data_IF_479836225793
#
_entry.id   IF_479836225793
#
_cell.length_a   1.000
_cell.length_b   1.000
_cell.length_c   1.000
_cell.angle_alpha   90.00
_cell.angle_beta   90.00
_cell.angle_gamma   90.00
#
_symmetry.space_group_name_H-M   'P 1'
#
loop_
_entity.id
_entity.type
_entity.pdbx_description
1 polymer ?
#
# COMPACT_ATOMS: atom_id res chain seq x y z
N UNK A 1 22.89 5.89 -6.32
CA UNK A 1 21.61 6.09 -5.53
C UNK A 1 22.08 7.84 -4.66
N UNK A 2 21.14 8.83 -5.36
CA UNK A 2 21.20 10.21 -4.14
C UNK A 2 20.32 10.43 -3.37
N UNK A 3 20.51 10.60 -2.41
CA UNK A 3 19.29 10.94 -1.17
C UNK A 3 19.29 12.17 -0.84
N UNK A 4 17.97 13.04 -0.68
CA UNK A 4 18.00 14.27 -0.63
C UNK A 4 16.96 14.35 0.41
N UNK A 5 17.50 14.84 2.07
CA UNK A 5 16.99 15.03 2.98
C UNK A 5 16.82 16.53 3.34
N UNK A 6 15.83 16.58 3.44
CA UNK A 6 14.21 17.06 3.02
C UNK A 6 14.31 17.77 1.32
N UNK A 7 13.72 17.27 0.66
CA UNK A 7 12.91 18.30 -0.48
C UNK A 7 12.96 19.90 -0.18
N UNK A 8 12.11 19.96 1.02
CA UNK A 8 12.28 21.80 1.49
C UNK A 8 13.38 22.68 1.49
N UNK A 9 14.79 21.87 2.00
CA UNK A 9 15.67 22.11 2.10
C UNK A 9 16.62 23.00 0.77
N UNK A 10 16.02 21.83 -0.34
CA UNK A 10 16.58 22.52 -2.36
C UNK A 10 15.82 23.39 -2.54
N UNK A 11 14.33 23.81 -2.26
CA UNK A 11 13.55 24.85 -3.13
C UNK A 11 14.42 26.25 -2.33
N UNK A 12 14.36 27.17 -4.03
CA UNK A 12 14.86 28.33 -3.50
C UNK A 12 13.73 29.41 -2.88
N UNK A 13 14.53 29.73 -1.63
CA UNK A 13 13.79 30.72 -0.79
C UNK A 13 13.17 32.00 -1.45
N UNK A 14 12.02 32.12 -1.48
CA UNK A 14 11.29 32.95 -2.26
C UNK A 14 10.37 32.85 -3.46
N UNK A 15 10.37 31.81 -3.90
CA UNK A 15 9.31 31.48 -4.75
C UNK A 15 8.11 31.65 -3.99
N UNK A 16 7.01 31.91 -4.83
CA UNK A 16 5.63 32.64 -4.20
C UNK A 16 5.13 30.98 -3.82
N UNK A 17 4.36 31.17 -2.32
CA UNK A 17 3.89 29.84 -1.72
C UNK A 17 3.41 28.52 -2.48
N UNK A 18 4.10 27.49 -2.51
CA UNK A 18 3.57 25.95 -2.76
C UNK A 18 2.30 26.22 -3.98
N UNK A 19 2.56 26.53 -4.89
CA UNK A 19 1.80 26.28 -6.60
C UNK A 19 2.33 24.79 -7.11
N UNK A 20 1.48 24.23 -7.02
CA UNK A 20 1.16 22.96 -8.27
C UNK A 20 2.21 23.32 -9.03
N UNK A 21 2.38 24.34 -9.82
CA UNK A 21 2.98 23.99 -11.16
C UNK A 21 4.97 24.32 -10.80
N UNK A 22 4.74 25.38 -9.23
CA UNK A 22 6.45 25.31 -9.05
C UNK A 22 6.57 23.69 -8.37
N UNK A 23 6.11 22.96 -7.54
CA UNK A 23 6.00 21.51 -7.18
C UNK A 23 6.35 20.36 -8.57
N UNK A 24 5.28 20.79 -9.45
CA UNK A 24 5.55 19.58 -10.39
C UNK A 24 7.18 19.74 -11.30
N UNK A 25 7.52 21.62 -11.33
CA UNK A 25 9.34 22.07 -12.09
C UNK A 25 9.67 21.75 -11.16
N UNK A 26 10.29 21.39 -10.00
CA UNK A 26 11.13 21.05 -9.16
C UNK A 26 10.89 19.51 -9.39
N UNK A 27 10.01 18.69 -9.23
CA UNK A 27 10.43 17.25 -9.28
C UNK A 27 11.10 16.85 -11.09
N UNK A 28 10.55 17.23 -11.62
CA UNK A 28 10.14 17.23 -13.29
C UNK A 28 11.82 17.86 -13.74
N UNK A 29 12.60 18.63 -12.74
CA UNK A 29 14.12 18.91 -13.10
C UNK A 29 15.12 18.17 -12.43
N UNK A 30 14.47 17.33 -11.25
CA UNK A 30 15.17 16.33 -10.53
C UNK A 30 15.33 15.22 -11.24
N UNK A 31 13.99 14.81 -12.35
CA UNK A 31 13.75 13.64 -12.63
C UNK A 31 14.83 13.63 -13.78
N UNK A 32 14.66 15.04 -14.41
CA UNK A 32 15.10 14.86 -15.95
C UNK A 32 16.84 14.67 -15.37
N UNK A 33 17.42 15.31 -14.30
CA UNK A 33 18.67 15.41 -13.95
C UNK A 33 19.10 13.71 -13.70
N UNK A 34 17.84 12.88 -13.02
CA UNK A 34 18.26 11.26 -12.62
C UNK A 34 18.37 10.91 -13.99
N UNK A 35 17.58 11.00 -14.94
CA UNK A 35 17.52 10.10 -16.09
C UNK A 35 18.63 10.39 -17.48
N UNK A 36 19.50 11.62 -17.04
CA UNK A 36 20.28 12.00 -17.99
C UNK A 36 21.88 11.68 -16.90
N UNK A 37 21.64 11.11 -15.75
CA UNK A 37 23.03 11.09 -15.14
C UNK A 37 22.93 9.39 -15.51
N UNK A 38 21.93 8.86 -15.41
CA UNK A 38 21.36 7.48 -14.98
C UNK A 38 21.36 7.11 -13.34
N UNK A 39 20.98 7.47 -12.60
CA UNK A 39 21.10 7.90 -11.07
C UNK A 39 19.58 7.75 -10.91
N UNK A 40 19.78 6.91 -9.47
CA UNK A 40 18.33 6.87 -9.07
C UNK A 40 18.21 8.47 -7.31
N UNK A 41 17.21 8.78 -7.32
CA UNK A 41 17.20 10.28 -6.89
C UNK A 41 16.25 9.65 -5.66
N UNK A 42 16.34 9.53 -3.88
CA UNK A 42 15.37 9.19 -3.21
C UNK A 42 15.38 10.92 -2.71
N UNK A 43 13.91 11.24 -2.70
CA UNK A 43 13.95 12.60 -2.50
C UNK A 43 12.82 12.31 -0.33
N UNK A 44 13.01 12.99 -0.04
CA UNK A 44 12.66 12.69 1.56
C UNK A 44 11.59 13.88 1.75
N UNK A 45 10.38 14.01 1.99
CA UNK A 45 9.47 14.87 2.53
C UNK A 45 8.63 14.37 3.47
N UNK A 46 8.19 15.59 4.17
CA UNK A 46 7.03 15.46 4.85
C UNK A 46 5.61 15.48 4.83
N UNK A 47 4.90 14.62 5.53
CA UNK A 47 3.03 14.84 5.17
C UNK A 47 2.41 15.88 5.88
N UNK A 48 1.25 15.95 5.16
CA UNK A 48 0.22 16.73 6.12
C UNK A 48 -0.32 16.16 7.13
N UNK A 49 -0.46 16.91 8.18
CA UNK A 49 -1.16 16.52 9.35
C UNK A 49 -2.98 16.33 9.13
N UNK A 50 -3.24 16.84 8.39
CA UNK A 50 -4.53 16.52 7.41
C UNK A 50 -4.87 14.79 6.94
N UNK A 51 -5.71 14.41 7.16
CA UNK A 51 -6.35 12.99 6.52
C UNK A 51 -6.74 13.51 5.26
N UNK A 52 -6.87 12.36 3.91
CA UNK A 52 -7.00 12.42 3.05
C UNK A 52 -7.52 10.90 2.72
N UNK A 53 -8.51 10.76 1.51
CA UNK A 53 -9.00 9.94 1.16
C UNK A 53 -7.93 9.15 0.62
N UNK A 54 -7.58 9.43 -0.10
CA UNK A 54 -6.42 9.15 -0.39
C UNK A 54 -5.08 9.19 -0.05
N UNK A 55 -4.19 8.62 0.51
CA UNK A 55 -3.21 8.39 1.64
C UNK A 55 -2.09 9.17 1.15
N UNK A 56 -2.36 9.25 -0.51
CA UNK A 56 -0.69 9.35 -1.30
C UNK A 56 -0.98 11.21 -1.09
N UNK A 57 -2.58 11.33 -0.62
CA UNK A 57 -2.72 13.46 -1.14
C UNK A 57 -2.13 14.00 0.30
N UNK A 58 -1.75 12.82 1.19
CA UNK A 58 -1.11 13.26 2.36
C UNK A 58 0.44 14.06 2.60
N UNK A 59 1.15 13.76 1.00
CA UNK A 59 2.42 14.43 0.99
C UNK A 59 2.06 15.72 0.91
N UNK A 60 2.94 16.49 1.67
CA UNK A 60 2.87 17.43 1.79
C UNK A 60 3.62 18.70 0.57
N UNK A 61 2.87 19.16 -0.33
CA UNK A 61 2.73 20.07 -0.88
C UNK A 61 1.81 19.96 -2.13
N UNK A 62 2.08 19.97 -3.19
CA UNK A 62 0.41 19.72 -3.84
C UNK A 62 0.81 18.24 -4.65
N UNK A 63 -0.59 17.61 -5.80
CA UNK A 63 -0.35 16.41 -6.43
C UNK A 63 0.66 16.73 -7.43
N UNK A 64 1.52 17.73 -7.98
CA UNK A 64 2.32 17.83 -8.61
C UNK A 64 3.62 17.16 -8.39
N UNK A 65 3.69 16.82 -7.31
CA UNK A 65 4.88 16.04 -6.45
C UNK A 65 5.27 14.95 -7.17
N UNK A 66 3.82 13.98 -6.89
CA UNK A 66 3.36 12.94 -7.21
C UNK A 66 3.80 12.77 -8.72
N UNK A 67 2.98 13.53 -9.07
CA UNK A 67 2.70 13.30 -11.20
C UNK A 67 4.22 13.35 -12.08
N UNK A 68 5.19 13.73 -11.30
CA UNK A 68 6.35 13.41 -12.15
C UNK A 68 7.06 12.78 -11.84
N UNK A 69 7.05 11.87 -10.24
CA UNK A 69 8.00 11.04 -9.87
C UNK A 69 7.84 9.83 -9.97
N UNK A 70 8.34 8.68 -10.55
CA UNK A 70 8.60 7.52 -10.72
C UNK A 70 7.90 6.64 -9.87
N UNK A 71 8.05 7.22 -8.17
CA UNK A 71 7.11 6.27 -7.47
C UNK A 71 7.16 6.79 -6.31
N UNK A 72 6.50 6.66 -5.18
CA UNK A 72 5.94 7.12 -3.59
C UNK A 72 6.20 6.00 -3.00
N UNK A 73 6.71 6.35 -1.74
CA UNK A 73 6.91 5.99 -0.43
C UNK A 73 6.02 6.55 0.56
N UNK A 74 5.17 5.82 1.05
CA UNK A 74 4.05 6.74 2.16
C UNK A 74 4.69 5.87 3.69
N UNK A 75 5.59 6.05 4.39
CA UNK A 75 5.62 6.09 5.60
C UNK A 75 5.18 6.60 6.97
N UNK A 76 4.14 5.70 7.37
CA UNK A 76 2.97 6.33 8.54
C UNK A 76 3.14 5.48 9.85
N UNK A 77 2.88 6.08 10.98
CA UNK A 77 2.61 5.28 12.58
C UNK A 77 1.30 5.98 13.00
N UNK A 78 0.76 4.87 13.20
CA UNK A 78 -0.67 5.53 13.94
C UNK A 78 -0.45 6.25 15.26
N UNK A 79 0.69 6.01 15.72
CA UNK A 79 1.26 6.97 17.33
C UNK A 79 2.65 7.40 17.39
N UNK A 80 2.83 8.04 17.72
CA UNK A 80 4.59 8.38 17.66
C UNK A 80 5.12 7.31 18.77
N UNK A 81 4.64 7.02 19.57
CA UNK A 81 5.42 5.70 20.55
C UNK A 81 5.16 4.42 19.88
N UNK A 82 4.41 3.93 19.10
CA UNK A 82 4.59 2.63 17.86
C UNK A 82 5.63 2.29 17.79
N UNK A 83 6.17 1.02 17.78
CA UNK A 83 6.97 -0.26 17.44
C UNK A 83 6.55 -0.22 15.90
N UNK A 84 5.67 -0.06 15.32
CA UNK A 84 4.64 -0.80 13.93
C UNK A 84 4.40 0.86 13.02
N UNK A 85 5.00 0.58 12.34
CA UNK A 85 4.44 1.57 11.05
C UNK A 85 3.64 0.76 9.97
N UNK A 86 3.42 1.60 8.73
CA UNK A 86 2.55 0.97 7.38
C UNK A 86 3.72 1.53 6.64
N UNK A 87 4.01 0.71 5.45
CA UNK A 87 4.67 1.99 4.04
C UNK A 87 3.74 1.36 2.69
N UNK A 88 3.27 2.24 2.55
CA UNK A 88 2.41 2.30 1.23
C UNK A 88 3.32 2.74 0.09
N UNK A 89 3.10 1.89 -1.08
CA UNK A 89 3.90 1.79 -1.82
C UNK A 89 3.04 2.14 -3.82
N UNK A 90 3.42 3.19 -4.07
CA UNK A 90 2.83 3.13 -5.70
C UNK A 90 3.54 3.75 -6.25
N UNK A 91 3.74 3.04 -7.94
CA UNK A 91 4.97 3.92 -8.85
C UNK A 91 4.02 3.32 -10.23
N UNK A 92 5.10 3.52 -10.91
CA UNK A 92 4.52 3.06 -12.72
C UNK A 92 4.81 1.96 -12.97
N UNK A 93 5.78 1.31 -12.34
CA UNK A 93 6.19 -0.04 -12.92
C UNK A 93 6.11 -1.18 -12.18
N UNK A 94 5.07 -0.98 -11.17
CA UNK A 94 5.06 -1.71 -10.04
C UNK A 94 3.41 -1.96 -9.58
N UNK A 95 3.39 -2.51 -8.52
CA UNK A 95 1.71 -2.42 -8.38
C UNK A 95 1.83 -2.00 -6.93
N UNK A 96 0.67 -1.26 -6.28
CA UNK A 96 0.53 -0.82 -5.49
C UNK A 96 1.26 -1.75 -4.44
N UNK A 97 1.10 -1.86 -2.86
CA UNK A 97 1.23 -2.38 -2.02
C UNK A 97 1.36 -1.49 -0.61
N UNK A 98 0.86 -2.35 0.22
CA UNK A 98 1.25 -1.96 1.91
C UNK A 98 2.14 -2.93 2.34
N UNK A 99 2.65 -2.36 3.12
CA UNK A 99 4.23 -3.55 4.03
C UNK A 99 3.51 -3.02 5.27
N UNK A 100 3.67 -3.81 6.30
CA UNK A 100 3.25 -3.87 7.57
C UNK A 100 4.76 -4.14 8.43
N UNK A 101 5.53 -2.72 8.91
CA UNK A 101 6.96 -2.70 9.38
C UNK A 101 6.48 -2.83 10.98
N UNK A 102 7.42 -3.84 11.65
CA UNK A 102 7.96 -3.69 12.82
C UNK A 102 9.42 -2.76 13.26
N UNK A 103 9.30 -1.65 14.05
CA UNK A 103 11.13 -1.16 14.57
C UNK A 103 11.53 -2.06 15.35
N UNK A 104 12.62 -2.50 15.45
CA UNK A 104 14.12 -3.42 16.12
C UNK A 104 14.39 -1.83 16.54
N UNK A 105 14.61 -2.10 18.00
CA UNK A 105 14.87 -0.60 18.42
C UNK A 105 16.24 -1.14 19.11
N UNK A 106 16.98 -2.27 18.77
CA UNK A 106 18.17 -2.41 19.42
C UNK A 106 19.75 -1.79 17.71
N UNK A 107 18.93 -1.87 16.82
CA UNK A 107 19.25 -1.51 15.07
C UNK A 107 19.11 -0.42 14.70
N UNK A 108 17.89 0.21 15.65
CA UNK A 108 17.19 1.28 15.04
C UNK A 108 16.60 1.31 13.42
N UNK A 109 16.39 0.24 12.93
CA UNK A 109 15.69 -0.40 11.28
C UNK A 109 14.10 -0.62 11.87
N UNK A 110 13.73 -0.27 10.33
CA UNK A 110 12.17 -0.87 10.07
C UNK A 110 12.41 -2.21 9.76
N UNK A 111 12.05 -3.32 10.15
CA UNK A 111 11.76 -4.75 9.57
C UNK A 111 10.23 -5.26 8.99
N UNK A 112 10.10 -5.73 7.93
CA UNK A 112 9.22 -6.45 7.45
C UNK A 112 8.65 -7.48 8.33
N UNK A 113 7.52 -6.93 9.05
CA UNK A 113 6.03 -8.23 9.32
C UNK A 113 5.60 -9.33 8.65
N UNK A 114 5.01 -8.16 7.91
CA UNK A 114 3.69 -9.08 6.64
C UNK A 114 3.81 -7.67 5.65
N UNK A 115 3.09 -8.41 4.33
CA UNK A 115 1.90 -7.54 3.03
C UNK A 115 0.90 -7.98 3.29
N UNK A 116 0.25 -7.18 2.66
CA UNK A 116 -0.71 -6.93 3.03
C UNK A 116 -1.43 -7.95 1.73
N UNK A 117 -0.61 -8.67 0.97
CA UNK A 117 -1.36 -9.45 0.07
C UNK A 117 -0.92 -10.97 0.93
N UNK A 118 -0.48 -11.26 1.69
CA UNK A 118 -0.60 -12.30 2.42
C UNK A 118 -1.64 -12.07 3.54
N UNK A 119 -2.20 -10.61 3.78
CA UNK A 119 -3.40 -11.04 4.82
C UNK A 119 -4.90 -11.01 3.69
N UNK A 120 -4.92 -11.30 2.57
CA UNK A 120 -6.14 -11.53 1.42
C UNK A 120 -5.89 -13.24 1.25
N UNK A 121 -4.94 -14.19 1.62
CA UNK A 121 -5.32 -15.18 1.81
C UNK A 121 -6.98 -15.12 2.96
N UNK A 122 -7.84 -14.70 2.59
CA UNK A 122 -8.58 -15.51 3.21
C UNK A 122 -8.64 -16.57 3.70
N UNK A 123 -8.88 -17.31 4.94
CA UNK A 123 -9.24 -18.02 5.94
C UNK A 123 -10.24 -19.10 4.36
N UNK A 124 -9.18 -20.27 4.02
CA UNK A 124 -10.44 -20.91 2.83
C UNK A 124 -12.10 -20.68 3.59
N UNK A 125 -12.78 -20.53 2.69
CA UNK A 125 -14.16 -20.34 2.92
C UNK A 125 -14.80 -21.68 3.18
N UNK A 126 -14.95 -21.90 4.49
CA UNK A 126 -15.70 -23.22 5.30
C UNK A 126 -17.36 -23.78 3.97
N UNK A 127 -17.50 -23.35 3.27
CA UNK A 127 -18.49 -23.64 2.79
C UNK A 127 -18.06 -23.80 1.11
N UNK A 128 -17.27 -22.86 0.93
CA UNK A 128 -16.06 -23.95 -0.32
C UNK A 128 -15.93 -24.81 -0.10
N UNK A 129 -14.90 -24.96 0.97
CA UNK A 129 -13.95 -26.23 1.15
C UNK A 129 -15.16 -27.78 1.70
N UNK A 130 -16.04 -27.17 2.09
CA UNK A 130 -17.42 -28.40 2.31
C UNK A 130 -17.89 -28.83 0.67
N UNK A 131 -18.47 -27.88 0.40
CA UNK A 131 -18.84 -27.94 -1.44
C UNK A 131 -17.69 -28.42 -2.60
N UNK A 132 -16.40 -28.23 -2.19
CA UNK A 132 -15.40 -28.80 -2.33
C UNK A 132 -15.60 -30.62 -2.67
N UNK A 133 -16.10 -30.45 -1.58
CA UNK A 133 -15.86 -32.30 -0.48
C UNK A 133 -16.74 -32.87 -1.15
N UNK A 134 -18.12 -31.81 -1.62
CA UNK A 134 -19.11 -32.89 -2.39
C UNK A 134 -19.06 -33.36 -3.69
N UNK A 135 -18.39 -32.78 -4.54
CA UNK A 135 -17.75 -32.74 -5.66
C UNK A 135 -16.33 -33.55 -5.71
N UNK A 136 -16.52 -34.67 -6.09
CA UNK A 136 -14.89 -35.22 -6.21
C UNK A 136 -14.61 -35.97 -7.15
N UNK A 137 -13.32 -36.39 -7.67
CA UNK A 137 -13.02 -36.76 -9.58
C UNK A 137 -14.02 -38.27 -9.45
N UNK A 138 -14.48 -38.90 -8.38
CA UNK A 138 -15.59 -40.09 -8.35
C UNK A 138 -16.84 -39.80 -8.04
N UNK A 139 -17.22 -38.19 -7.99
CA UNK A 139 -18.27 -37.93 -8.02
C UNK A 139 -18.39 -36.66 -8.34
N UNK A 140 -18.48 -36.29 -10.08
CA UNK A 140 -18.09 -35.13 -10.69
C UNK A 140 -19.18 -34.01 -10.77
N UNK A 141 -20.41 -34.67 -10.54
CA UNK A 141 -22.10 -34.20 -9.77
C UNK A 141 -21.96 -34.39 -8.87
N UNK A 142 -23.06 -33.04 -8.03
CA UNK A 142 -23.87 -33.20 -7.18
C UNK A 142 -25.56 -32.33 -7.69
N UNK A 143 -26.91 -32.81 -7.38
CA UNK A 143 -27.78 -32.92 -7.62
C UNK A 143 -28.52 -32.69 -6.66
N UNK A 144 -29.33 -31.77 -6.61
CA UNK A 144 -30.33 -31.45 -5.04
C UNK A 144 -31.10 -29.96 -4.99
N UNK A 145 -32.08 -30.23 -4.19
CA UNK A 145 -32.78 -28.30 -3.64
C UNK A 145 -31.92 -27.70 -2.93
N UNK A 146 -31.88 -26.05 -2.47
CA UNK A 146 -30.56 -25.70 -1.75
C UNK A 146 -30.82 -26.49 -0.39
N UNK A 147 -32.10 -26.85 0.21
CA UNK A 147 -32.16 -27.08 1.24
C UNK A 147 -31.30 -28.23 1.77
N UNK A 148 -31.82 -29.80 0.83
CA UNK A 148 -30.75 -30.48 0.57
C UNK A 148 -29.14 -30.55 0.56
N UNK A 149 -28.76 -29.94 0.09
CA UNK A 149 -27.07 -29.04 -0.53
C UNK A 149 -26.67 -28.43 0.86
N UNK A 150 -27.06 -27.64 2.02
CA UNK A 150 -27.17 -27.52 3.14
C UNK A 150 -27.04 -28.62 4.18
N UNK A 151 -28.14 -29.24 4.15
CA UNK A 151 -28.17 -31.19 5.10
C UNK A 151 -26.84 -31.90 4.94
N UNK A 152 -26.47 -31.63 3.53
CA UNK A 152 -25.27 -32.26 2.81
C UNK A 152 -24.49 -31.76 3.36
N UNK A 153 -23.74 -30.29 3.29
CA UNK A 153 -22.59 -29.79 3.75
C UNK A 153 -22.36 -29.73 5.28
N UNK A 154 -23.21 -30.20 6.18
CA UNK A 154 -23.38 -30.15 7.57
C UNK A 154 -22.94 -29.40 8.22
N UNK A 155 -23.49 -27.90 7.54
CA UNK A 155 -23.24 -26.58 7.90
C UNK A 155 -24.67 -26.29 9.26
N UNK A 156 -24.18 -25.81 9.82
CA UNK A 156 -25.43 -24.86 10.67
C UNK A 156 -25.68 -23.69 10.37
N UNK A 157 -27.00 -23.65 9.57
CA UNK A 157 -27.56 -22.53 9.32
C UNK A 157 -27.56 -21.17 10.39
N UNK A 158 -27.01 -20.97 11.08
CA UNK A 158 -26.72 -20.21 12.12
C UNK A 158 -25.39 -19.49 11.67
N UNK A 159 -24.31 -19.98 11.26
CA UNK A 159 -23.60 -19.34 9.83
C UNK A 159 -23.51 -18.75 9.01
N UNK A 160 -24.11 -19.20 8.00
CA UNK A 160 -24.80 -18.22 6.78
C UNK A 160 -25.86 -16.80 7.52
N UNK A 161 -25.00 -15.94 7.73
CA UNK A 161 -25.53 -14.66 7.48
C UNK A 161 -25.05 -14.31 6.19
N UNK A 162 -26.68 -14.07 5.37
CA UNK A 162 -27.09 -13.93 4.10
C UNK A 162 -27.43 -12.30 4.07
#
# INVERSE_FOLDING_TARGET
LIIIDTLQKIREAGAEKYSYANDYEVITKLKRFADISGVCLLVVHHTRKQQADDKFDMISGTNGLLGAADGAFLLQKERRADNAATLDISGRDQQDQRLYLKRDEERLVWELERRETELRQEPPDPVLEAVAALVTAERPEWRGTATELVAALGLDLSLIHI
#
